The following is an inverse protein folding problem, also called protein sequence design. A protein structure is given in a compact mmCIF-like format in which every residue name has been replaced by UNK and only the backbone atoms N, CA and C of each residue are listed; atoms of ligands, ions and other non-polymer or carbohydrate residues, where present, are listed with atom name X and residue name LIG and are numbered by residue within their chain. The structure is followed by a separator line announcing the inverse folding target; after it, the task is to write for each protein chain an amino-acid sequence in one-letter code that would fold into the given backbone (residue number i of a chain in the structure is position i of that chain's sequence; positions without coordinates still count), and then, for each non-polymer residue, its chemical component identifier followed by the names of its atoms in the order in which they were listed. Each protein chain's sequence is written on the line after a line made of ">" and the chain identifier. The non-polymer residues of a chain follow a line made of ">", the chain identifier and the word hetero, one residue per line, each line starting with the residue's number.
data_IF_433053928095
#
_entry.id   IF_433053928095
#
_cell.length_a   1.000
_cell.length_b   1.000
_cell.length_c   1.000
_cell.angle_alpha   90.00
_cell.angle_beta   90.00
_cell.angle_gamma   90.00
#
_symmetry.space_group_name_H-M   'P 1'
#
loop_
_entity.id
_entity.type
_entity.pdbx_description
1 polymer ?
#
# COMPACT_ATOMS: atom_id res chain seq x y z
N UNK A 1 -7.11 -9.07 -8.44
CA UNK A 1 -7.86 -9.14 -9.60
C UNK A 1 -8.36 -8.38 -10.33
N UNK A 2 -9.65 -7.96 -9.44
CA UNK A 2 -10.15 -6.66 -10.53
C UNK A 2 -9.90 -5.52 -11.06
N UNK A 3 -9.23 -4.95 -9.68
CA UNK A 3 -8.38 -2.92 -10.51
C UNK A 3 -7.01 -4.18 -11.57
N UNK A 4 -6.75 -5.40 -11.38
CA UNK A 4 -5.79 -5.54 -12.92
C UNK A 4 -6.18 -6.39 -14.01
N UNK A 5 -7.61 -6.62 -13.77
CA UNK A 5 -8.34 -6.91 -15.31
C UNK A 5 -8.73 -5.36 -15.99
N UNK A 6 -9.12 -4.61 -15.03
CA UNK A 6 -9.34 -3.07 -15.64
C UNK A 6 -7.94 -2.78 -16.15
N UNK A 7 -7.09 -3.16 -15.90
CA UNK A 7 -5.49 -2.14 -16.77
C UNK A 7 -5.29 -1.07 -16.38
N UNK A 8 -5.79 -0.90 -14.78
CA UNK A 8 -5.62 0.46 -14.17
C UNK A 8 -4.31 0.41 -13.35
N UNK A 9 -3.67 -1.01 -12.89
CA UNK A 9 -2.52 -0.87 -12.03
C UNK A 9 -1.32 -0.54 -13.14
N UNK A 10 -0.42 -0.17 -12.45
CA UNK A 10 0.98 -0.21 -13.77
C UNK A 10 1.40 -1.25 -13.34
N UNK A 11 2.54 -1.88 -14.49
CA UNK A 11 2.53 -2.69 -14.00
C UNK A 11 4.06 -3.42 -14.06
N UNK A 12 5.22 -2.07 -14.30
CA UNK A 12 6.57 -1.40 -14.65
C UNK A 12 7.36 -0.60 -13.92
N UNK A 13 8.19 -0.61 -13.60
CA UNK A 13 8.68 0.51 -12.63
C UNK A 13 9.23 1.66 -13.79
N UNK A 14 8.94 2.93 -13.02
CA UNK A 14 9.03 3.97 -13.66
C UNK A 14 10.57 4.10 -14.01
N UNK A 15 11.27 3.48 -12.34
CA UNK A 15 13.30 4.02 -12.72
C UNK A 15 13.85 2.98 -12.86
N UNK A 16 13.53 1.64 -12.97
CA UNK A 16 14.15 0.37 -13.63
C UNK A 16 14.14 -0.07 -15.04
N UNK A 17 12.62 0.31 -15.40
CA UNK A 17 11.72 -0.37 -16.41
C UNK A 17 11.55 -1.58 -16.07
N UNK A 18 11.73 -2.38 -15.20
CA UNK A 18 11.53 -3.40 -14.75
C UNK A 18 9.97 -3.91 -13.92
N UNK A 19 9.86 -5.35 -14.45
CA UNK A 19 8.02 -5.74 -13.78
C UNK A 19 8.28 -5.26 -12.43
N UNK A 20 7.00 -4.82 -12.00
CA UNK A 20 6.76 -3.89 -10.44
C UNK A 20 6.46 -5.48 -10.05
N UNK A 21 7.22 -5.49 -8.73
CA UNK A 21 6.93 -6.23 -7.44
C UNK A 21 6.27 -6.38 -6.49
N UNK A 22 5.34 -7.14 -5.96
CA UNK A 22 4.72 -6.64 -4.61
C UNK A 22 5.06 -6.22 -3.22
N UNK A 23 5.22 -5.17 -2.74
CA UNK A 23 5.84 -4.58 -1.18
C UNK A 23 5.21 -6.00 0.11
N UNK A 24 4.05 -5.93 -1.01
CA UNK A 24 3.27 -7.27 0.17
C UNK A 24 3.00 -8.75 -0.08
N UNK A 25 3.83 -9.51 0.59
CA UNK A 25 3.30 -10.78 0.42
C UNK A 25 2.78 -11.27 1.02
N UNK A 26 1.82 -11.78 0.25
CA UNK A 26 0.56 -12.14 1.42
C UNK A 26 0.32 -13.72 1.87
N UNK A 27 1.48 -14.26 1.54
CA UNK A 27 1.73 -15.46 2.66
C UNK A 27 2.85 -15.29 3.65
N UNK A 28 3.10 -13.85 3.78
CA UNK A 28 3.82 -13.67 4.73
C UNK A 28 3.38 -13.21 6.77
N UNK A 29 3.55 -13.72 7.11
CA UNK A 29 2.71 -13.45 8.67
C UNK A 29 2.87 -12.23 8.85
N UNK A 30 4.23 -11.75 8.61
CA UNK A 30 4.71 -10.61 9.33
C UNK A 30 4.15 -9.34 8.18
N UNK A 31 3.65 -10.03 6.93
CA UNK A 31 2.88 -8.87 6.67
C UNK A 31 1.41 -8.21 6.63
N UNK A 32 0.85 -9.08 7.58
CA UNK A 32 -0.62 -9.24 7.71
C UNK A 32 -1.06 -9.07 9.19
N UNK A 33 -0.17 -9.28 10.03
CA UNK A 33 -0.15 -9.71 11.85
C UNK A 33 0.15 -8.47 11.79
N UNK A 34 -0.69 -7.59 13.11
CA UNK A 34 -0.18 -6.64 13.14
C UNK A 34 0.37 -6.26 14.39
N UNK A 35 0.48 -7.89 15.54
CA UNK A 35 1.47 -8.12 16.29
C UNK A 35 3.08 -8.02 15.95
N UNK A 36 3.39 -8.59 14.59
CA UNK A 36 4.66 -9.09 14.27
C UNK A 36 5.88 -7.82 14.14
N UNK A 37 5.30 -6.70 13.77
CA UNK A 37 6.33 -5.83 13.83
C UNK A 37 5.43 -4.96 14.38
N UNK A 38 6.12 -4.30 15.74
CA UNK A 38 6.05 -3.24 16.67
C UNK A 38 5.86 -1.51 15.82
N UNK A 39 4.87 -0.86 15.96
CA UNK A 39 4.68 0.45 15.33
C UNK A 39 3.85 1.17 16.24
N UNK A 40 3.18 2.43 15.63
CA UNK A 40 2.39 3.16 16.31
C UNK A 40 0.66 2.66 16.32
N UNK A 41 0.57 1.33 16.29
CA UNK A 41 -0.72 0.75 16.28
C UNK A 41 -0.80 0.02 17.89
N UNK A 42 0.73 -0.28 17.98
CA UNK A 42 0.80 -1.36 19.18
C UNK A 42 -0.22 -0.57 20.89
N UNK A 43 -0.04 0.83 20.99
CA UNK A 43 -1.14 1.06 21.81
C UNK A 43 -2.99 0.94 21.86
N UNK A 44 -3.23 1.31 20.38
CA UNK A 44 -4.82 0.73 19.87
C UNK A 44 -4.97 -0.90 19.65
N UNK A 45 -3.73 -2.01 19.41
CA UNK A 45 -4.37 -3.51 19.53
C UNK A 45 -4.48 -4.01 20.95
N UNK A 46 -3.74 -3.13 22.36
CA UNK A 46 -3.80 -3.31 23.70
C UNK A 46 -5.09 -2.91 23.95
N UNK A 47 -5.42 -2.18 23.43
CA UNK A 47 -7.33 -1.55 23.54
C UNK A 47 -8.34 -2.24 23.14
N UNK A 48 -7.59 -3.20 22.10
CA UNK A 48 -9.34 -3.75 21.19
C UNK A 48 -9.50 -3.61 20.02
N UNK A 49 -8.83 -2.92 19.36
CA UNK A 49 -9.06 -1.97 18.09
C UNK A 49 -8.63 -3.13 17.18
N UNK A 50 -9.24 -3.04 16.16
CA UNK A 50 -8.52 -3.87 15.14
C UNK A 50 -7.59 -3.77 14.29
N UNK A 51 -7.06 -3.77 13.77
CA UNK A 51 -5.41 -3.23 12.91
C UNK A 51 -5.33 -3.84 11.70
N UNK A 52 -5.33 -3.10 10.61
CA UNK A 52 -4.97 -3.65 9.52
C UNK A 52 -3.29 -2.70 9.14
N UNK A 53 -2.07 -3.10 9.54
CA UNK A 53 -1.23 -3.29 9.80
C UNK A 53 -0.27 -3.33 8.40
N UNK A 54 -0.29 -2.09 7.22
CA UNK A 54 0.43 -2.17 6.37
C UNK A 54 1.61 -1.42 6.18
N UNK A 55 2.70 -2.39 6.19
CA UNK A 55 3.86 -2.23 6.59
C UNK A 55 4.67 -3.55 5.60
N UNK A 56 5.71 -3.57 4.82
CA UNK A 56 6.14 -4.12 3.26
C UNK A 56 7.00 -4.91 4.45
N UNK A 57 7.19 -6.28 3.96
CA UNK A 57 8.24 -7.35 4.59
C UNK A 57 8.68 -7.86 3.42
N UNK A 58 9.76 -7.86 3.35
CA UNK A 58 11.15 -7.45 3.98
C UNK A 58 10.85 -5.49 4.12
N UNK A 59 11.66 -5.00 5.02
CA UNK A 59 11.55 -3.28 4.89
C UNK A 59 12.91 -3.11 3.66
N UNK A 60 12.51 -1.91 2.91
CA UNK A 60 13.25 -1.73 2.01
C UNK A 60 14.42 -1.32 2.33
N UNK A 61 15.58 -1.79 1.66
CA UNK A 61 16.71 -1.70 1.85
C UNK A 61 17.65 -0.46 1.97
N UNK A 62 16.54 0.64 1.96
CA UNK A 62 17.20 1.64 2.27
C UNK A 62 16.83 2.12 3.46
N UNK A 63 15.66 1.56 4.41
CA UNK A 63 15.49 1.70 5.68
C UNK A 63 16.46 2.33 6.49
N UNK A 64 16.03 3.43 7.41
CA UNK A 64 16.80 3.71 8.35
C UNK A 64 18.31 3.70 8.13
N UNK A 65 18.55 4.46 6.73
CA UNK A 65 20.08 4.98 6.07
C UNK A 65 19.66 6.02 5.11
N UNK A 66 20.61 7.11 4.79
CA UNK A 66 20.98 8.47 4.02
C UNK A 66 20.00 8.10 2.27
N UNK A 67 20.02 7.15 2.03
CA UNK A 67 19.54 6.74 0.81
C UNK A 67 17.80 6.66 0.64
N UNK A 68 17.48 6.65 1.91
CA UNK A 68 15.78 6.47 1.88
C UNK A 68 15.69 8.16 1.77
N UNK A 69 15.78 8.32 0.34
CA UNK A 69 15.35 9.88 -0.10
C UNK A 69 14.60 10.09 -1.11
N UNK A 70 14.14 10.90 -1.75
CA UNK A 70 12.67 11.14 -2.84
C UNK A 70 13.59 10.21 -4.32
N UNK A 71 14.77 10.28 -4.30
CA UNK A 71 15.51 9.38 -5.49
C UNK A 71 15.34 7.80 -5.14
N UNK A 72 14.54 7.16 -3.75
CA UNK A 72 14.35 5.94 -3.89
C UNK A 72 13.16 5.72 -4.70
N UNK A 73 11.98 6.59 -4.54
CA UNK A 73 10.50 6.41 -4.60
C UNK A 73 10.44 6.15 -6.36
N UNK A 74 9.93 4.98 -6.19
CA UNK A 74 9.00 4.90 -7.28
C UNK A 74 8.01 5.07 -7.59
N UNK A 75 7.50 6.50 -8.69
CA UNK A 75 6.02 7.07 -8.98
C UNK A 75 4.80 6.17 -9.31
N UNK A 76 5.56 5.20 -10.14
CA UNK A 76 4.15 4.28 -10.53
C UNK A 76 3.71 2.91 -9.86
N UNK A 77 4.94 2.77 -8.78
CA UNK A 77 4.26 2.19 -7.04
C UNK A 77 3.67 2.95 -6.20
N UNK A 78 3.68 4.69 -6.05
CA UNK A 78 3.24 5.48 -5.32
C UNK A 78 2.02 5.80 -5.90
N UNK A 79 1.70 5.90 -7.84
CA UNK A 79 -0.09 5.74 -7.80
C UNK A 79 -0.87 4.54 -7.98
N UNK A 80 -0.05 3.29 -8.00
CA UNK A 80 -0.75 2.13 -7.74
C UNK A 80 -1.74 2.21 -6.52
N UNK A 81 -0.55 2.42 -5.27
CA UNK A 81 -0.86 2.39 -3.69
C UNK A 81 -2.02 3.56 -3.66
N UNK A 82 -2.16 4.71 -3.91
CA UNK A 82 -3.07 5.85 -4.43
C UNK A 82 -4.45 5.48 -4.83
N UNK A 83 -4.02 4.57 -5.96
CA UNK A 83 -5.56 4.09 -6.29
C UNK A 83 -6.37 2.52 -5.38
N UNK A 84 -5.20 2.37 -5.39
CA UNK A 84 -5.64 0.69 -4.18
C UNK A 84 -6.36 1.54 -2.94
N UNK A 85 -5.86 3.03 -2.34
CA UNK A 85 -6.34 3.00 -0.74
C UNK A 85 -7.91 4.11 -1.60
N UNK A 86 -7.49 4.84 -2.08
CA UNK A 86 -8.40 5.23 -2.58
C UNK A 86 -9.79 4.48 -2.87
N UNK A 87 -9.64 3.45 -3.91
CA UNK A 87 -10.44 2.17 -4.00
C UNK A 87 -11.57 1.88 -2.51
N UNK A 88 -10.42 0.96 -2.10
CA UNK A 88 -10.38 0.26 -0.38
C UNK A 88 -11.28 1.21 0.23
N UNK A 89 -10.68 2.75 0.34
CA UNK A 89 -11.59 3.44 1.61
C UNK A 89 -13.05 4.05 0.64
N UNK A 90 -13.00 4.13 -0.69
CA UNK A 90 -15.06 4.04 -1.11
C UNK A 90 -15.43 2.80 -1.05
N UNK A 91 -15.15 1.98 -1.34
CA UNK A 91 -15.70 0.69 -1.39
C UNK A 91 -16.49 0.34 0.52
N UNK A 92 -14.91 0.51 1.47
CA UNK A 92 -15.18 0.66 2.53
C UNK A 92 -16.58 1.35 3.76
N UNK A 93 -16.55 2.56 3.09
CA UNK A 93 -17.13 3.54 3.07
C UNK A 93 -18.92 3.29 2.09
N UNK A 94 -18.59 2.55 1.65
CA UNK A 94 -20.13 2.41 0.55
C UNK A 94 -20.03 3.81 -0.09
N UNK A 95 -19.13 4.78 -0.58
CA UNK A 95 -19.01 5.58 -1.12
C UNK A 95 -19.21 5.58 -3.12
N UNK A 96 -20.69 5.87 -3.37
CA UNK A 96 -21.13 6.44 -4.50
C UNK A 96 -20.39 7.22 -5.58
N UNK A 97 -19.73 7.61 -6.02
CA UNK A 97 -19.08 8.90 -7.00
C UNK A 97 -19.66 9.56 -7.68
N UNK A 98 -20.09 10.49 -6.89
CA UNK A 98 -20.91 11.58 -8.09
C UNK A 98 -20.47 11.83 -9.24
N UNK A 99 -20.89 11.94 -9.86
CA UNK A 99 -20.72 11.92 -11.41
C UNK A 99 -19.82 13.35 -11.46
N UNK A 100 -18.95 13.91 -12.38
CA UNK A 100 -18.32 15.32 -12.21
C UNK A 100 -19.08 16.37 -12.45
N UNK A 101 -20.35 16.40 -13.47
CA UNK A 101 -21.56 16.80 -13.49
C UNK A 101 -22.12 17.45 -12.72
N UNK A 102 -22.21 16.86 -11.64
CA UNK A 102 -23.14 17.00 -10.09
C UNK A 102 -22.16 17.86 -9.20
N UNK A 103 -21.06 18.32 -9.32
CA UNK A 103 -20.20 19.51 -8.90
C UNK A 103 -20.36 20.86 -8.72
#
# INVERSE_FOLDING_TARGET
>A
NRLNNQSILKTVSSKTGQDLVSMFNPNSFLTFRGEAIGDDHVPFLMRGVNILHMIPHPFPNVWHNRLDNADCIDDNVVENLSVLFRTFTAEYLELDPLPHNEL
#
